data_IF_864185355069
#
_entry.id   IF_864185355069
#
_cell.length_a   1.000
_cell.length_b   1.000
_cell.length_c   1.000
_cell.angle_alpha   90.00
_cell.angle_beta   90.00
_cell.angle_gamma   90.00
#
_symmetry.space_group_name_H-M   'P 1'
#
loop_
_entity.id
_entity.type
_entity.pdbx_description
1 polymer ?
#
# COMPACT_ATOMS: atom_id res chain seq x y z
N UNK A 1 -22.96 27.48 12.89
CA UNK A 1 -22.94 26.67 14.02
C UNK A 1 -21.56 25.66 13.39
N UNK A 2 -20.79 25.26 13.99
CA UNK A 2 -19.54 24.12 13.72
C UNK A 2 -19.53 23.00 14.50
N UNK A 3 -19.49 21.82 13.62
CA UNK A 3 -19.56 20.37 14.14
C UNK A 3 -17.92 20.64 14.47
N UNK A 4 -17.39 21.10 15.43
CA UNK A 4 -16.23 20.31 16.09
C UNK A 4 -17.23 18.74 17.14
N UNK A 5 -16.06 17.76 17.21
CA UNK A 5 -16.24 17.22 18.08
C UNK A 5 -17.22 17.63 19.48
N UNK A 6 -16.81 18.64 19.93
CA UNK A 6 -17.53 19.47 20.63
C UNK A 6 -18.39 20.58 20.39
N UNK A 7 -19.59 21.06 20.63
CA UNK A 7 -20.34 22.36 20.44
C UNK A 7 -19.49 23.33 20.36
N UNK A 8 -20.28 24.07 19.65
CA UNK A 8 -19.65 25.56 19.02
C UNK A 8 -18.45 25.65 19.28
N UNK A 9 -17.50 24.30 18.75
CA UNK A 9 -16.04 24.85 18.00
C UNK A 9 -15.96 24.50 16.48
N UNK A 10 -15.36 25.03 15.82
CA UNK A 10 -14.88 24.17 14.83
C UNK A 10 -13.78 23.48 14.45
N UNK A 11 -14.19 21.84 13.88
CA UNK A 11 -12.95 20.67 13.73
C UNK A 11 -11.86 20.69 13.35
N UNK A 12 -11.76 21.93 12.06
CA UNK A 12 -10.71 21.98 10.97
C UNK A 12 -9.38 21.43 11.52
N UNK A 13 -8.81 21.73 13.10
CA UNK A 13 -7.79 21.74 13.46
C UNK A 13 -7.94 20.87 14.73
N UNK A 14 -8.70 19.83 14.72
CA UNK A 14 -8.88 19.26 16.40
C UNK A 14 -9.21 17.52 15.40
N UNK A 15 -8.79 16.44 16.03
CA UNK A 15 -8.76 15.30 15.70
C UNK A 15 -9.59 14.24 17.15
N UNK A 16 -10.41 13.64 16.66
CA UNK A 16 -10.90 12.66 17.72
C UNK A 16 -10.32 11.98 17.75
N UNK A 17 -9.65 11.44 19.18
CA UNK A 17 -8.86 10.08 18.98
C UNK A 17 -9.68 9.38 20.24
N UNK A 18 -9.85 7.75 19.22
CA UNK A 18 -10.47 6.99 19.79
C UNK A 18 -9.72 5.65 20.38
N UNK A 19 -9.79 5.14 21.50
CA UNK A 19 -8.98 4.23 21.94
C UNK A 19 -9.81 3.14 23.11
N UNK A 20 -9.35 2.08 23.57
CA UNK A 20 -10.68 1.00 24.28
C UNK A 20 -10.90 0.16 23.46
N UNK A 21 -11.38 -0.87 23.89
CA UNK A 21 -11.79 -2.14 23.13
C UNK A 21 -13.34 -1.97 22.58
N UNK A 22 -13.40 -1.03 23.05
CA UNK A 22 -15.26 -0.68 22.72
C UNK A 22 -15.34 -0.12 21.50
N UNK A 23 -16.26 0.27 21.11
CA UNK A 23 -16.96 0.42 19.46
C UNK A 23 -17.39 1.80 19.40
N UNK A 24 -17.11 2.69 18.85
CA UNK A 24 -16.95 3.47 18.38
C UNK A 24 -18.37 3.78 16.93
N UNK A 25 -19.63 4.36 16.97
CA UNK A 25 -20.35 4.23 15.92
C UNK A 25 -20.55 5.48 15.17
N UNK A 26 -20.35 6.06 14.38
CA UNK A 26 -19.94 7.21 13.79
C UNK A 26 -21.41 7.56 12.39
N UNK A 27 -22.77 8.37 13.42
CA UNK A 27 -23.78 8.62 12.41
C UNK A 27 -23.68 10.06 11.80
N UNK A 28 -23.53 10.49 10.77
CA UNK A 28 -23.98 11.95 11.09
C UNK A 28 -24.45 12.03 9.39
N UNK A 29 -25.49 12.84 9.45
CA UNK A 29 -26.52 13.50 7.77
C UNK A 29 -25.80 14.66 7.59
N UNK A 30 -25.18 15.15 8.41
CA UNK A 30 -24.64 16.80 7.79
C UNK A 30 -24.23 16.61 6.01
N UNK A 31 -24.99 17.67 5.40
CA UNK A 31 -24.89 17.97 4.30
C UNK A 31 -24.19 19.41 3.89
N UNK A 32 -23.09 19.34 4.13
CA UNK A 32 -21.94 20.59 3.27
C UNK A 32 -22.99 21.93 2.52
N UNK A 33 -23.11 22.88 2.59
CA UNK A 33 -23.45 23.96 1.39
C UNK A 33 -22.39 24.12 0.61
N UNK A 34 -21.00 24.00 0.74
CA UNK A 34 -20.27 23.68 -0.02
C UNK A 34 -18.70 22.56 0.81
N UNK A 35 -17.97 21.78 -0.38
CA UNK A 35 -16.85 20.93 0.30
C UNK A 35 -15.59 21.92 0.77
N UNK A 36 -15.59 23.55 0.90
CA UNK A 36 -14.67 24.15 1.84
C UNK A 36 -14.84 24.57 3.01
N UNK A 37 -15.95 24.24 3.76
CA UNK A 37 -17.11 24.82 4.63
C UNK A 37 -15.89 25.15 6.05
N UNK A 38 -15.04 24.32 6.00
CA UNK A 38 -14.20 24.27 7.51
C UNK A 38 -14.65 23.74 8.56
N UNK A 39 -15.41 22.82 8.16
CA UNK A 39 -16.33 22.22 9.80
C UNK A 39 -15.68 20.61 9.53
N UNK A 40 -15.27 20.00 9.15
CA UNK A 40 -14.61 18.19 9.08
C UNK A 40 -13.17 18.24 10.25
N UNK A 41 -13.09 17.73 11.09
CA UNK A 41 -11.74 17.21 11.54
C UNK A 41 -11.22 16.33 11.27
N UNK A 42 -10.16 15.78 11.88
CA UNK A 42 -9.91 14.58 11.73
C UNK A 42 -9.96 13.20 12.62
N UNK A 43 -9.59 12.15 12.61
CA UNK A 43 -9.93 11.21 13.24
C UNK A 43 -8.81 9.99 13.43
N UNK A 44 -8.03 9.88 14.99
CA UNK A 44 -6.86 8.94 14.93
C UNK A 44 -8.01 7.56 15.97
N UNK A 45 -7.16 6.53 15.27
CA UNK A 45 -7.64 5.01 16.01
C UNK A 45 -6.65 4.79 16.13
N UNK A 46 -6.52 4.25 17.85
CA UNK A 46 -5.12 3.68 18.37
C UNK A 46 -6.21 1.99 18.87
N UNK A 47 -7.45 1.95 18.76
CA UNK A 47 -7.57 0.48 19.79
C UNK A 47 -9.03 0.36 19.45
N UNK A 48 -9.73 -0.43 19.19
CA UNK A 48 -11.33 -0.79 19.42
C UNK A 48 -12.04 -1.08 17.86
N UNK A 49 -12.95 -0.63 17.91
CA UNK A 49 -13.60 -0.58 16.57
C UNK A 49 -14.11 0.82 16.05
N UNK A 50 -14.13 1.33 14.70
CA UNK A 50 -14.81 2.35 14.77
C UNK A 50 -15.37 1.99 13.29
N UNK A 51 -17.16 2.10 13.53
CA UNK A 51 -17.91 2.08 12.36
C UNK A 51 -18.76 3.51 11.41
N UNK A 52 -17.98 3.60 10.55
CA UNK A 52 -18.56 4.48 9.43
C UNK A 52 -20.08 4.38 9.11
N UNK A 53 -21.14 4.62 9.64
CA UNK A 53 -22.54 4.49 9.37
C UNK A 53 -23.05 6.07 8.78
N UNK A 54 -22.40 6.44 7.64
CA UNK A 54 -23.03 7.65 7.32
C UNK A 54 -22.92 7.73 5.61
N UNK A 55 -24.19 8.21 5.02
CA UNK A 55 -23.58 8.49 3.41
C UNK A 55 -23.28 9.73 3.05
N UNK A 56 -22.93 10.54 4.24
CA UNK A 56 -22.30 11.77 3.88
C UNK A 56 -20.86 12.23 4.54
N UNK A 57 -19.64 12.92 3.85
CA UNK A 57 -18.32 13.11 4.77
C UNK A 57 -18.67 13.67 6.13
N UNK A 58 -17.69 12.88 6.90
CA UNK A 58 -17.64 13.12 8.58
C UNK A 58 -16.90 13.86 8.91
N UNK A 59 -15.37 13.72 8.36
CA UNK A 59 -13.92 13.62 8.37
C UNK A 59 -13.20 14.13 7.16
N UNK A 60 -12.17 15.14 7.65
CA UNK A 60 -11.30 15.16 6.48
C UNK A 60 -10.30 13.96 6.06
N UNK A 61 -9.89 13.65 7.25
CA UNK A 61 -8.83 11.44 7.19
C UNK A 61 -8.98 11.09 8.69
N UNK A 62 -8.51 9.83 8.16
CA UNK A 62 -8.60 8.60 9.62
C UNK A 62 -6.91 8.22 9.55
N UNK A 63 -6.63 8.30 10.70
CA UNK A 63 -5.22 7.69 10.63
C UNK A 63 -5.43 6.42 11.76
N UNK A 64 -5.17 5.56 11.45
CA UNK A 64 -4.86 4.13 12.21
C UNK A 64 -3.64 3.81 12.66
N UNK A 65 -3.08 3.43 14.10
CA UNK A 65 -1.64 3.30 14.68
C UNK A 65 -1.99 1.99 15.56
N UNK A 66 -1.15 1.53 15.91
CA UNK A 66 -0.71 0.66 16.77
C UNK A 66 -1.41 -1.07 16.44
N UNK A 67 -1.71 -1.28 15.63
CA UNK A 67 -2.64 -2.24 14.91
C UNK A 67 -3.86 -3.34 15.54
N UNK A 68 -4.20 -2.24 16.84
CA UNK A 68 -5.05 -3.15 17.68
C UNK A 68 -6.52 -2.07 17.37
N UNK A 69 -6.56 -1.68 16.08
CA UNK A 69 -7.51 -0.74 16.11
C UNK A 69 -8.63 -0.97 14.33
N UNK A 70 -9.98 -1.51 13.93
CA UNK A 70 -10.46 -1.85 12.96
C UNK A 70 -11.52 -0.30 12.52
N UNK A 71 -11.24 -0.12 11.32
CA UNK A 71 -12.39 0.82 11.05
C UNK A 71 -12.98 0.09 9.89
N UNK A 72 -14.17 -0.04 10.14
CA UNK A 72 -15.11 -0.98 9.39
C UNK A 72 -16.17 -0.10 8.60
N UNK A 73 -16.50 0.22 7.37
CA UNK A 73 -17.45 0.64 6.62
C UNK A 73 -18.67 0.04 6.61
N UNK A 74 -19.94 0.65 6.50
CA UNK A 74 -20.96 -0.29 6.33
C UNK A 74 -21.21 -0.29 4.64
N UNK A 75 -21.59 -1.12 4.49
CA UNK A 75 -22.38 -2.03 3.16
C UNK A 75 -23.07 -0.34 2.38
N UNK A 76 -22.58 0.09 1.13
CA UNK A 76 -23.48 1.25 0.83
C UNK A 76 -22.56 2.60 1.08
N UNK A 77 -22.05 2.36 1.74
CA UNK A 77 -21.20 3.32 2.45
C UNK A 77 -19.92 3.84 3.02
N UNK A 78 -19.01 4.45 2.19
CA UNK A 78 -17.34 4.80 2.27
C UNK A 78 -17.32 6.17 2.92
N UNK A 79 -18.49 7.45 2.53
CA UNK A 79 -17.92 8.62 2.12
C UNK A 79 -17.39 9.60 3.46
N UNK A 80 -17.51 8.96 4.55
CA UNK A 80 -17.02 9.11 6.06
C UNK A 80 -15.62 10.11 5.65
N UNK A 81 -14.60 9.39 5.06
CA UNK A 81 -13.34 10.09 4.98
C UNK A 81 -13.07 10.63 3.61
N UNK A 82 -14.08 11.24 2.76
CA UNK A 82 -13.96 11.84 1.46
C UNK A 82 -14.36 11.19 0.08
N UNK A 83 -14.63 9.98 0.24
CA UNK A 83 -14.74 9.15 -1.04
C UNK A 83 -16.10 9.38 -1.31
N UNK A 84 -16.22 9.37 -3.00
CA UNK A 84 -17.77 9.79 -3.90
C UNK A 84 -18.58 8.46 -3.97
N UNK A 85 -19.28 8.24 -4.52
CA UNK A 85 -19.83 7.20 -4.70
C UNK A 85 -19.60 7.22 -6.48
N UNK A 86 -19.02 6.30 -7.17
CA UNK A 86 -19.64 5.86 -8.11
C UNK A 86 -20.80 5.21 -8.62
N UNK A 87 -21.74 5.99 -9.92
CA UNK A 87 -22.85 5.44 -10.27
C UNK A 87 -22.47 5.24 -11.54
N UNK A 88 -21.94 4.65 -11.78
CA UNK A 88 -21.46 4.85 -13.69
C UNK A 88 -21.52 3.86 -14.13
N UNK A 89 -21.63 2.71 -13.14
CA UNK A 89 -21.83 1.10 -13.72
C UNK A 89 -21.30 0.37 -14.34
N UNK A 90 -19.99 1.09 -14.64
CA UNK A 90 -19.18 0.47 -16.02
C UNK A 90 -18.27 -0.59 -16.14
N UNK A 91 -18.17 -1.34 -15.03
CA UNK A 91 -17.50 -2.59 -14.32
C UNK A 91 -19.18 -3.09 -13.55
N UNK A 92 -20.08 -3.66 -13.64
CA UNK A 92 -20.86 -4.91 -12.89
C UNK A 92 -20.84 -5.40 -11.77
N UNK A 93 -19.01 -5.88 -11.40
CA UNK A 93 -18.68 -6.45 -10.25
C UNK A 93 -18.46 -5.72 -9.34
N UNK A 94 -18.38 -4.07 -9.62
CA UNK A 94 -17.95 -3.46 -8.41
C UNK A 94 -19.11 -3.04 -7.64
N UNK A 95 -19.55 -4.13 -6.49
CA UNK A 95 -21.29 -3.20 -5.84
C UNK A 95 -20.44 -2.43 -4.73
N UNK A 96 -21.37 -1.19 -4.67
CA UNK A 96 -21.04 -0.50 -3.59
C UNK A 96 -19.98 0.76 -4.01
N UNK A 97 -19.70 1.11 -5.58
CA UNK A 97 -18.03 1.47 -5.80
C UNK A 97 -18.30 2.91 -5.16
N UNK A 98 -16.88 3.12 -4.40
CA UNK A 98 -16.96 4.43 -4.19
C UNK A 98 -15.06 4.92 -4.51
N UNK A 99 -14.90 6.35 -4.90
CA UNK A 99 -13.81 7.05 -5.41
C UNK A 99 -13.06 7.97 -4.33
N UNK A 100 -11.92 7.37 -4.03
CA UNK A 100 -11.32 8.16 -3.16
C UNK A 100 -10.57 8.62 -4.12
N UNK A 101 -10.23 10.03 -4.59
CA UNK A 101 -9.43 10.65 -5.84
C UNK A 101 -8.45 11.00 -5.51
N UNK A 102 -7.89 11.15 -4.01
CA UNK A 102 -6.98 11.44 -3.52
C UNK A 102 -5.65 12.69 -4.30
N UNK A 103 -6.27 13.41 -4.88
CA UNK A 103 -5.69 15.28 -5.70
C UNK A 103 -4.73 15.18 -5.00
N UNK A 104 -4.44 14.92 -3.44
CA UNK A 104 -3.10 15.73 -3.13
C UNK A 104 -2.52 14.92 -2.25
N UNK A 105 -1.13 15.12 -2.07
CA UNK A 105 -0.55 13.90 -0.97
C UNK A 105 -1.36 14.69 0.92
N UNK A 106 -1.98 15.57 0.83
CA UNK A 106 -2.06 15.93 2.41
C UNK A 106 -3.84 15.67 1.98
N UNK A 107 -4.45 14.45 1.53
CA UNK A 107 -5.57 14.56 1.34
C UNK A 107 -6.11 13.38 0.95
N UNK A 108 -5.55 12.21 1.39
CA UNK A 108 -5.94 10.97 0.62
C UNK A 108 -7.12 10.20 1.38
N UNK A 109 -7.22 10.58 2.38
CA UNK A 109 -8.74 10.68 3.21
C UNK A 109 -8.31 9.14 4.50
N UNK A 110 -7.44 8.24 4.07
CA UNK A 110 -6.91 6.88 5.06
C UNK A 110 -5.34 6.97 5.34
N UNK A 111 -5.06 6.95 5.84
CA UNK A 111 -3.49 6.66 6.73
C UNK A 111 -3.53 5.73 7.74
N UNK A 112 -2.33 5.11 7.48
CA UNK A 112 -1.83 4.20 8.27
C UNK A 112 -0.44 4.29 9.09
N UNK A 113 -0.13 4.92 10.34
CA UNK A 113 0.53 5.40 10.88
C UNK A 113 1.50 3.91 11.42
N UNK A 114 2.42 3.71 12.10
CA UNK A 114 3.05 2.76 13.00
C UNK A 114 2.38 1.54 13.22
N UNK A 115 2.50 0.48 13.21
CA UNK A 115 1.65 -0.69 13.09
C UNK A 115 0.54 -0.70 12.85
N UNK A 116 -0.01 -0.06 11.78
CA UNK A 116 -1.46 0.46 11.36
C UNK A 116 -2.80 -0.04 11.77
N UNK A 117 -3.18 -0.96 11.57
CA UNK A 117 -4.95 -0.92 11.84
C UNK A 117 -5.51 -1.85 10.54
N UNK A 118 -6.47 -2.27 10.98
CA UNK A 118 -7.40 -2.77 9.73
C UNK A 118 -8.45 -1.80 9.01
N UNK A 119 -8.60 -1.72 7.75
CA UNK A 119 -9.99 -1.18 7.11
C UNK A 119 -10.59 -1.99 6.67
N UNK A 120 -11.93 -2.85 7.03
CA UNK A 120 -13.16 -3.53 6.72
C UNK A 120 -13.84 -2.85 5.94
N UNK A 121 -13.78 -3.40 4.69
CA UNK A 121 -14.41 -2.80 3.49
C UNK A 121 -15.67 -3.21 3.43
N UNK A 122 -16.20 -4.15 3.77
CA UNK A 122 -17.58 -4.69 4.26
C UNK A 122 -18.88 -4.88 2.72
N UNK A 123 -18.04 -5.28 1.43
CA UNK A 123 -18.50 -5.32 0.74
C UNK A 123 -18.23 -3.86 -0.49
N UNK A 124 -17.99 -3.03 0.21
CA UNK A 124 -17.77 -1.95 -0.93
C UNK A 124 -16.44 -1.97 -1.63
N UNK A 125 -16.60 -1.58 -2.93
CA UNK A 125 -15.33 -1.21 -3.96
C UNK A 125 -14.84 -0.14 -3.70
N UNK A 126 -13.29 0.32 -3.59
CA UNK A 126 -12.49 1.65 -3.91
C UNK A 126 -12.35 1.66 -4.75
N UNK A 127 -11.74 2.89 -5.39
CA UNK A 127 -10.88 3.10 -6.81
C UNK A 127 -9.93 4.38 -5.66
N UNK A 128 -8.66 4.25 -5.68
CA UNK A 128 -7.82 5.17 -5.09
C UNK A 128 -6.31 4.93 -5.82
N UNK A 129 -5.67 6.40 -5.51
CA UNK A 129 -4.47 6.37 -6.04
C UNK A 129 -3.26 5.54 -5.51
N UNK A 130 -3.48 5.44 -4.15
CA UNK A 130 -2.36 4.90 -3.29
C UNK A 130 -2.52 4.98 -1.92
N UNK A 131 -1.76 3.85 -1.43
CA UNK A 131 -2.34 3.99 0.37
C UNK A 131 -1.13 4.52 0.94
N UNK A 132 -1.70 5.42 2.30
CA UNK A 132 -0.55 5.49 2.94
C UNK A 132 -0.07 4.69 4.34
N UNK A 133 1.26 4.23 4.33
CA UNK A 133 1.19 2.69 4.77
C UNK A 133 2.36 3.03 5.53
N UNK A 134 2.97 3.08 6.96
CA UNK A 134 4.18 3.26 7.25
C UNK A 134 4.85 1.54 7.54
N UNK A 135 4.40 0.18 7.66
CA UNK A 135 4.53 -0.76 7.57
C UNK A 135 3.12 -1.81 7.43
N UNK A 136 3.66 -3.28 6.96
CA UNK A 136 2.94 -4.23 6.65
C UNK A 136 1.52 -4.49 7.74
N UNK A 137 1.57 -4.09 8.87
CA UNK A 137 0.34 -4.21 9.85
C UNK A 137 -0.49 -3.15 9.49
N UNK A 138 -0.53 -2.28 8.75
CA UNK A 138 -1.59 -1.74 7.77
C UNK A 138 -2.54 -2.88 7.20
N UNK A 139 -3.65 -3.41 7.49
CA UNK A 139 -4.42 -4.19 6.78
C UNK A 139 -5.91 -3.73 6.55
N UNK A 140 -6.24 -4.23 4.75
CA UNK A 140 -7.32 -3.81 4.19
C UNK A 140 -7.70 -5.45 4.04
N UNK A 141 -9.40 -5.40 4.93
CA UNK A 141 -10.30 -7.02 4.70
C UNK A 141 -11.03 -6.56 4.11
N UNK A 142 -12.11 -7.79 3.78
CA UNK A 142 -13.51 -7.80 3.78
C UNK A 142 -14.37 -8.83 4.34
N UNK A 143 -14.85 -8.35 5.26
CA UNK A 143 -15.20 -9.72 6.27
C UNK A 143 -17.35 -9.81 5.49
N UNK A 144 -17.35 -9.24 4.25
CA UNK A 144 -18.40 -9.61 3.77
C UNK A 144 -18.44 -10.80 3.12
N UNK A 145 -19.79 -11.46 3.32
CA UNK A 145 -19.40 -12.77 2.59
C UNK A 145 -20.00 -13.35 1.25
N UNK A 146 -21.20 -12.27 1.04
CA UNK A 146 -21.72 -12.23 -0.03
C UNK A 146 -20.84 -11.18 -1.29
N UNK A 147 -20.75 -9.86 -1.08
CA UNK A 147 -20.32 -9.16 -2.09
C UNK A 147 -18.35 -8.99 -1.81
N UNK A 148 -18.04 -9.06 -2.73
CA UNK A 148 -16.93 -8.80 -3.22
C UNK A 148 -16.20 -7.35 -3.21
N UNK A 149 -14.90 -7.45 -2.35
CA UNK A 149 -14.78 -5.85 -2.80
C UNK A 149 -13.70 -5.58 -3.50
N UNK A 150 -13.94 -4.89 -4.44
CA UNK A 150 -13.02 -4.55 -5.52
C UNK A 150 -12.06 -3.23 -4.91
N UNK A 151 -10.49 -3.53 -5.29
CA UNK A 151 -9.66 -2.39 -4.80
C UNK A 151 -9.00 -2.19 -6.30
N UNK A 152 -9.41 -1.25 -7.28
CA UNK A 152 -8.96 -0.17 -7.92
C UNK A 152 -7.33 0.42 -7.37
N UNK A 153 -6.07 0.40 -8.03
CA UNK A 153 -4.94 1.21 -7.40
C UNK A 153 -4.99 1.62 -8.30
N UNK A 154 -4.28 3.45 -8.45
CA UNK A 154 -4.36 3.91 -9.87
C UNK A 154 -2.82 3.98 -10.06
N UNK A 155 -1.81 4.16 -8.74
CA UNK A 155 -0.55 4.28 -8.84
C UNK A 155 0.08 5.40 -9.74
N UNK A 156 -0.47 6.67 -9.59
CA UNK A 156 -0.52 7.92 -10.40
C UNK A 156 0.97 8.73 -9.80
N UNK A 157 1.77 9.77 -10.34
CA UNK A 157 2.62 9.92 -9.51
C UNK A 157 1.70 11.53 -8.88
N UNK A 158 2.72 12.16 -7.98
CA UNK A 158 2.53 13.44 -7.45
C UNK A 158 3.60 14.28 -7.38
N UNK A 159 3.61 15.73 -7.74
CA UNK A 159 4.17 16.89 -8.35
C UNK A 159 4.91 17.32 -7.09
N UNK A 160 6.00 18.30 -6.95
CA UNK A 160 6.66 18.78 -6.02
C UNK A 160 5.60 19.92 -5.64
N UNK A 161 4.78 20.43 -6.38
CA UNK A 161 3.47 20.82 -5.42
C UNK A 161 2.50 20.11 -4.49
N UNK A 162 2.91 18.73 -4.48
CA UNK A 162 1.63 17.77 -3.96
C UNK A 162 0.60 17.32 -4.44
N UNK A 163 0.47 17.73 -6.07
CA UNK A 163 -1.08 17.12 -6.57
C UNK A 163 -0.77 16.03 -7.69
N UNK A 164 -1.33 15.42 -7.96
CA UNK A 164 -1.58 13.86 -8.44
C UNK A 164 -1.67 14.40 -9.61
N UNK A 165 -0.23 13.41 -10.44
CA UNK A 165 -0.46 14.17 -11.99
C UNK A 165 -1.36 12.87 -12.66
N UNK A 166 -1.19 12.87 -13.48
CA UNK A 166 -1.82 11.98 -15.05
C UNK A 166 -1.39 11.15 -15.30
N UNK A 167 0.48 11.34 -15.26
CA UNK A 167 1.43 9.90 -15.22
C UNK A 167 1.73 8.87 -14.40
N UNK A 168 2.07 7.60 -14.67
CA UNK A 168 2.29 6.30 -13.78
C UNK A 168 3.13 6.72 -13.64
N UNK A 169 3.33 6.31 -11.67
CA UNK A 169 4.96 6.18 -11.28
C UNK A 169 4.79 5.62 -10.19
N UNK A 170 6.24 4.59 -10.34
CA UNK A 170 6.57 3.37 -9.83
C UNK A 170 5.90 3.47 -8.27
N UNK A 171 5.15 2.55 -7.38
CA UNK A 171 4.14 2.65 -6.34
C UNK A 171 4.05 1.67 -5.51
N UNK A 172 5.01 1.81 -4.48
CA UNK A 172 5.16 0.68 -3.40
C UNK A 172 3.58 0.12 -2.71
N UNK A 173 3.08 -0.48 -2.01
CA UNK A 173 2.49 -0.86 -1.15
C UNK A 173 2.68 -1.59 -0.40
N UNK A 174 2.81 -1.07 1.27
CA UNK A 174 3.64 -1.42 1.91
C UNK A 174 2.21 -1.96 3.48
N UNK A 175 1.07 -1.98 2.90
CA UNK A 175 -0.33 -2.82 3.30
C UNK A 175 -0.48 -3.45 2.79
N UNK A 176 -0.87 -4.67 3.92
CA UNK A 176 -1.21 -6.13 3.53
C UNK A 176 -2.65 -6.19 3.09
N UNK A 177 -3.08 -7.03 2.81
CA UNK A 177 -4.42 -7.55 2.18
C UNK A 177 -5.01 -9.07 2.77
N UNK A 178 -6.37 -9.15 3.23
CA UNK A 178 -7.07 -9.94 3.58
C UNK A 178 -6.47 -11.21 4.87
N UNK A 179 -5.35 -10.42 5.55
CA UNK A 179 -4.79 -10.87 6.35
C UNK A 179 -5.42 -11.03 8.03
N UNK A 180 -5.03 -11.86 8.85
CA UNK A 180 -5.73 -12.31 9.78
C UNK A 180 -6.09 -10.97 10.76
N UNK A 181 -7.25 -11.13 11.43
CA UNK A 181 -7.40 -9.68 12.47
C UNK A 181 -7.68 -9.93 13.92
N UNK A 182 -7.39 -11.91 13.95
CA UNK A 182 -7.70 -12.16 15.49
C UNK A 182 -6.29 -13.06 15.78
N UNK A 183 -5.59 -12.53 16.99
CA UNK A 183 -4.39 -13.24 17.81
C UNK A 183 -4.55 -14.29 18.02
N UNK A 184 -5.93 -15.00 18.00
CA UNK A 184 -6.04 -16.08 18.42
C UNK A 184 -6.05 -17.66 17.09
N UNK A 185 -6.88 -17.30 16.79
CA UNK A 185 -7.51 -18.06 15.31
C UNK A 185 -7.34 -16.90 13.93
N UNK A 186 -6.30 -17.71 13.02
CA UNK A 186 -6.24 -17.54 11.99
C UNK A 186 -7.67 -17.44 10.84
N UNK A 187 -7.94 -16.21 10.80
CA UNK A 187 -9.73 -15.81 10.13
C UNK A 187 -9.31 -15.49 8.61
N UNK A 188 -8.12 -15.41 8.10
CA UNK A 188 -7.64 -14.79 6.88
C UNK A 188 -8.45 -15.13 5.59
N UNK A 189 -8.61 -16.21 5.71
CA UNK A 189 -10.48 -16.77 5.09
C UNK A 189 -11.28 -16.15 4.88
N UNK A 190 -11.83 -15.44 6.14
CA UNK A 190 -13.14 -15.05 6.01
C UNK A 190 -12.92 -13.85 5.68
N UNK A 191 -11.23 -13.06 5.75
CA UNK A 191 -10.97 -11.68 5.27
C UNK A 191 -10.72 -11.42 3.66
N UNK A 192 -10.06 -12.14 3.19
CA UNK A 192 -9.47 -12.25 1.97
C UNK A 192 -10.64 -11.84 0.76
N UNK A 193 -12.12 -11.54 0.85
CA UNK A 193 -13.11 -11.88 -0.30
C UNK A 193 -12.76 -10.50 -0.97
N UNK A 194 -11.40 -10.13 -1.48
CA UNK A 194 -11.08 -9.06 -1.91
C UNK A 194 -10.48 -9.67 -3.49
N UNK A 195 -10.80 -8.48 -4.27
CA UNK A 195 -10.75 -8.39 -5.81
C UNK A 195 -9.27 -6.92 -5.79
N UNK A 196 -8.07 -7.81 -6.41
CA UNK A 196 -7.10 -6.27 -6.78
C UNK A 196 -7.30 -6.15 -8.36
N UNK A 197 -6.88 -4.54 -8.77
CA UNK A 197 -7.40 -4.41 -9.93
C UNK A 197 -6.25 -3.39 -10.49
N UNK A 198 -5.32 -3.38 -11.44
CA UNK A 198 -4.28 -2.19 -12.06
C UNK A 198 -4.24 -1.84 -13.18
N UNK A 199 -4.49 -1.01 -13.94
CA UNK A 199 -4.63 -0.43 -15.11
C UNK A 199 -3.17 0.23 -15.03
N UNK A 200 -1.91 -0.37 -15.69
CA UNK A 200 -0.59 0.14 -16.04
C UNK A 200 -0.79 2.08 -16.82
N UNK A 201 0.03 2.07 -17.63
CA UNK A 201 0.50 3.06 -18.83
C UNK A 201 0.92 2.42 -20.07
N UNK A 202 -0.41 2.00 -20.79
CA UNK A 202 -1.05 1.41 -21.90
C UNK A 202 0.18 2.01 -23.45
N UNK A 203 0.28 3.43 -23.15
CA UNK A 203 1.39 4.15 -24.35
C UNK A 203 2.80 3.22 -23.74
N UNK A 204 3.35 2.61 -22.60
CA UNK A 204 4.64 2.01 -22.62
C UNK A 204 4.24 0.37 -23.14
N UNK A 205 5.36 -0.31 -23.68
CA UNK A 205 5.50 -1.80 -23.86
C UNK A 205 5.35 -2.08 -22.27
N UNK A 206 5.64 -3.51 -21.93
CA UNK A 206 5.26 -4.09 -21.09
C UNK A 206 7.11 -4.40 -20.92
N UNK A 207 8.29 -4.18 -21.52
CA UNK A 207 9.65 -4.59 -20.97
C UNK A 207 10.54 -2.88 -21.16
N UNK A 208 9.71 -1.68 -21.42
CA UNK A 208 10.10 -0.76 -21.63
C UNK A 208 11.09 0.01 -19.98
N UNK A 209 11.78 -0.24 -19.70
CA UNK A 209 12.47 0.35 -18.30
C UNK A 209 11.71 1.40 -17.67
N UNK A 210 11.51 2.56 -18.63
CA UNK A 210 10.03 3.71 -17.52
C UNK A 210 8.38 3.20 -17.63
N UNK A 211 8.41 2.26 -17.28
CA UNK A 211 6.81 1.40 -17.52
C UNK A 211 6.68 1.48 -15.67
N UNK A 212 6.38 2.30 -15.44
CA UNK A 212 5.60 2.18 -13.84
C UNK A 212 5.11 0.99 -13.16
N UNK A 213 6.19 0.53 -12.44
CA UNK A 213 5.36 -0.34 -11.28
C UNK A 213 4.38 -0.56 -10.16
N UNK A 214 3.27 -1.21 -10.13
CA UNK A 214 2.86 -1.42 -8.75
C UNK A 214 3.28 -2.40 -8.09
N UNK A 215 4.03 -1.90 -6.79
CA UNK A 215 4.54 -3.09 -5.90
C UNK A 215 4.35 -3.34 -4.91
N UNK A 216 3.82 -4.59 -4.59
CA UNK A 216 3.61 -5.29 -3.13
C UNK A 216 4.84 -5.79 -2.63
N UNK A 217 5.45 -4.94 -1.04
CA UNK A 217 5.80 -5.72 -0.36
C UNK A 217 5.13 -5.92 1.29
N UNK A 218 4.05 -5.93 0.70
CA UNK A 218 3.03 -6.34 2.00
C UNK A 218 2.53 -7.48 2.18
N UNK A 219 1.94 -8.34 3.05
CA UNK A 219 1.81 -9.71 2.32
C UNK A 219 -0.04 -9.48 1.95
N UNK A 220 -0.34 -10.39 1.14
CA UNK A 220 -1.40 -10.47 0.34
C UNK A 220 -2.36 -11.47 0.43
N UNK A 221 -3.47 -11.78 0.79
CA UNK A 221 -4.49 -13.09 0.86
C UNK A 221 -5.76 -12.50 0.39
N UNK A 222 -5.78 -12.80 -1.13
CA UNK A 222 -7.20 -12.26 -1.78
C UNK A 222 -7.87 -13.49 -2.96
N UNK A 223 -8.79 -12.83 -3.42
CA UNK A 223 -9.13 -13.80 -4.30
C UNK A 223 -8.59 -13.72 -5.55
N UNK A 224 -8.22 -11.95 -6.09
CA UNK A 224 -7.76 -12.28 -7.67
C UNK A 224 -6.85 -11.00 -7.26
N UNK A 225 -5.89 -10.90 -8.21
CA UNK A 225 -5.64 -9.69 -8.88
C UNK A 225 -5.38 -9.77 -10.56
N UNK A 226 -5.70 -8.23 -10.97
CA UNK A 226 -5.74 -8.16 -12.43
C UNK A 226 -4.87 -7.05 -13.07
N UNK A 227 -4.46 -7.56 -13.89
CA UNK A 227 -3.51 -6.30 -14.43
C UNK A 227 -3.45 -6.05 -15.79
N UNK A 228 -4.11 -4.99 -16.41
CA UNK A 228 -4.18 -4.91 -17.84
C UNK A 228 -3.20 -3.87 -18.00
N UNK A 229 -2.46 -4.15 -18.87
CA UNK A 229 -0.97 -2.93 -19.54
C UNK A 229 -0.28 -2.27 -18.36
N UNK A 230 0.40 -3.38 -17.78
CA UNK A 230 0.77 -2.68 -16.11
C UNK A 230 1.95 -3.70 -16.23
N UNK A 231 2.95 -3.14 -14.75
CA UNK A 231 3.90 -4.36 -14.49
C UNK A 231 3.68 -4.07 -12.79
N UNK A 232 3.70 -5.35 -12.61
CA UNK A 232 3.60 -5.83 -11.39
C UNK A 232 4.50 -6.28 -10.51
N UNK A 233 4.95 -5.91 -9.35
CA UNK A 233 6.08 -6.36 -8.71
C UNK A 233 5.54 -7.26 -7.30
N UNK A 234 5.69 -8.51 -6.90
CA UNK A 234 5.32 -9.32 -5.72
C UNK A 234 6.54 -9.64 -5.00
N UNK A 235 7.26 -8.57 -3.59
CA UNK A 235 8.76 -8.90 -3.24
C UNK A 235 8.65 -8.91 -1.58
N UNK A 236 9.80 -9.06 -1.14
CA UNK A 236 9.63 -9.03 0.38
C UNK A 236 10.19 -7.78 0.51
N UNK A 237 10.31 -7.35 1.72
CA UNK A 237 10.11 -6.16 2.19
C UNK A 237 11.61 -5.85 2.97
N UNK A 238 12.20 -4.89 2.00
CA UNK A 238 14.06 -4.92 2.84
C UNK A 238 13.19 -4.40 4.40
N UNK A 239 14.18 -5.44 5.29
CA UNK A 239 13.94 -5.00 6.65
C UNK A 239 14.36 -3.39 6.66
N UNK A 240 13.75 -2.09 7.73
CA UNK A 240 13.76 -1.53 7.96
C UNK A 240 15.05 -0.95 9.07
N UNK A 241 15.57 0.02 9.25
CA UNK A 241 16.62 0.24 10.27
C UNK A 241 16.68 1.66 10.64
N UNK A 242 16.56 2.30 11.79
CA UNK A 242 17.27 3.69 12.56
C UNK A 242 18.11 4.08 11.16
N UNK A 243 17.40 5.70 11.03
CA UNK A 243 18.37 5.97 10.00
C UNK A 243 18.64 8.00 10.87
N UNK A 244 19.74 8.21 10.84
CA UNK A 244 20.15 10.23 10.80
C UNK A 244 19.54 10.70 10.29
N UNK A 245 18.58 11.89 10.46
CA UNK A 245 17.66 12.67 9.60
C UNK A 245 18.80 13.82 9.26
N UNK A 246 19.03 14.37 8.46
CA UNK A 246 20.30 15.36 7.98
C UNK A 246 19.30 17.09 8.27
N UNK A 247 19.67 17.27 9.98
CA UNK A 247 19.83 18.21 10.60
C UNK A 247 21.09 19.31 10.69
N UNK A 248 20.82 20.60 10.88
CA UNK A 248 21.84 21.29 11.27
C UNK A 248 22.08 21.50 12.29
N UNK A 249 23.29 21.14 13.17
CA UNK A 249 23.82 20.97 14.73
C UNK A 249 24.72 22.29 14.49
N UNK A 250 24.39 22.30 15.86
CA UNK A 250 26.10 24.03 16.14
C UNK A 250 27.40 23.10 16.79
N UNK A 251 28.37 23.20 16.44
CA UNK A 251 29.74 22.28 16.56
C UNK A 251 29.98 23.87 16.92
N UNK A 252 31.23 24.15 18.02
CA UNK A 252 31.37 25.10 18.48
C UNK A 252 30.65 26.61 17.83
N UNK A 253 31.49 27.27 16.79
CA UNK A 253 30.69 28.32 16.14
C UNK A 253 30.14 28.29 14.92
N UNK A 254 30.11 27.18 14.31
CA UNK A 254 29.47 26.39 12.76
C UNK A 254 28.65 25.33 13.12
N UNK A 255 27.48 25.83 12.26
CA UNK A 255 26.25 25.04 11.68
C UNK A 255 27.03 23.46 11.03
N UNK A 256 26.50 22.49 11.47
CA UNK A 256 27.24 21.12 10.23
C UNK A 256 25.69 20.31 10.16
N UNK A 257 26.09 19.66 9.00
CA UNK A 257 25.47 18.18 8.77
C UNK A 257 25.67 17.77 10.24
N UNK A 258 24.38 16.78 10.86
CA UNK A 258 24.36 15.99 11.78
C UNK A 258 25.02 14.77 11.03
N UNK A 259 24.34 14.31 10.13
CA UNK A 259 24.20 13.20 9.48
C UNK A 259 26.30 12.95 8.76
N UNK A 260 25.90 13.87 8.19
CA UNK A 260 27.91 13.92 7.48
C UNK A 260 28.99 14.05 8.96
N UNK A 261 28.48 14.26 9.70
CA UNK A 261 29.41 14.61 11.30
C UNK A 261 29.48 12.86 12.00
N UNK A 262 28.13 12.32 11.73
CA UNK A 262 28.16 10.99 12.03
C UNK A 262 28.83 9.66 10.95
N UNK A 263 28.01 9.92 9.58
CA UNK A 263 29.58 9.41 8.05
C UNK A 263 31.04 9.26 8.32
N UNK A 264 31.38 10.93 8.91
CA UNK A 264 32.38 11.05 8.86
C UNK A 264 33.23 10.13 9.76
N UNK A 265 32.80 9.69 10.84
CA UNK A 265 33.00 9.18 12.66
C UNK A 265 33.05 7.51 12.15
N UNK A 266 32.14 7.31 11.98
CA UNK A 266 31.46 5.85 11.79
C UNK A 266 31.36 5.18 11.53
N UNK A 267 31.33 5.76 9.70
CA UNK A 267 30.81 5.51 8.41
C UNK A 267 31.64 4.31 7.58
N UNK A 268 33.14 4.67 7.78
CA UNK A 268 33.97 3.68 7.51
C UNK A 268 34.00 2.39 8.48
N UNK A 269 33.77 1.80 9.72
CA UNK A 269 33.68 0.91 10.30
C UNK A 269 32.40 0.29 9.13
N UNK A 270 31.09 0.70 8.76
CA UNK A 270 29.83 0.33 8.26
C UNK A 270 30.12 -0.43 7.16
N UNK A 271 29.42 -2.03 6.79
CA UNK A 271 29.08 -2.39 5.55
C UNK A 271 28.79 -1.51 4.47
N UNK A 272 29.58 -1.91 3.12
CA UNK A 272 29.14 -1.08 2.22
C UNK A 272 27.73 -1.24 1.85
N UNK A 273 26.83 -2.01 2.38
CA UNK A 273 25.12 -1.93 2.07
C UNK A 273 24.32 -0.65 2.91
N UNK A 274 25.43 -0.62 3.74
CA UNK A 274 24.34 -0.06 5.26
C UNK A 274 24.77 1.76 4.73
N UNK A 275 23.19 2.84 4.93
CA UNK A 275 23.51 3.71 4.69
C UNK A 275 22.88 4.74 5.41
N UNK A 276 23.37 5.51 6.23
CA UNK A 276 22.70 5.92 7.38
C UNK A 276 22.42 7.20 7.58
N UNK A 277 21.52 7.55 6.07
CA UNK A 277 20.75 7.96 5.63
C UNK A 277 19.41 7.82 5.26
N UNK A 278 18.91 6.87 5.16
CA UNK A 278 17.72 6.04 4.93
C UNK A 278 17.34 4.91 5.55
N UNK A 279 15.88 4.46 5.76
CA UNK A 279 15.71 3.29 6.58
C UNK A 279 16.16 1.50 6.16
N UNK A 280 16.42 1.68 4.13
CA UNK A 280 16.47 0.42 4.00
C UNK A 280 17.51 0.48 2.60
N UNK A 281 18.34 -0.72 2.64
CA UNK A 281 19.13 -0.41 1.01
C UNK A 281 18.78 -1.75 0.06
N UNK A 282 18.65 -1.46 -1.53
CA UNK A 282 18.73 -2.85 -2.13
C UNK A 282 19.38 -3.94 -1.66
N UNK A 283 20.81 -4.04 -1.60
CA UNK A 283 22.32 -4.49 -1.10
C UNK A 283 21.90 -5.27 0.90
N UNK A 284 21.29 -4.52 0.95
CA UNK A 284 21.38 -5.68 2.38
C UNK A 284 20.71 -6.62 2.83
N UNK A 285 21.06 -7.63 2.79
CA UNK A 285 21.15 -8.85 3.66
C UNK A 285 19.79 -9.38 4.38
N UNK A 286 19.37 -8.28 4.99
CA UNK A 286 18.44 -8.82 5.91
C UNK A 286 17.01 -8.30 4.82
N UNK A 287 16.23 -9.13 4.53
CA UNK A 287 14.35 -8.75 3.86
C UNK A 287 13.61 -9.59 4.73
N UNK A 288 12.76 -8.98 5.07
CA UNK A 288 11.28 -9.56 5.83
C UNK A 288 10.57 -10.62 4.55
N UNK A 289 10.43 -11.79 5.00
CA UNK A 289 9.53 -12.49 4.02
C UNK A 289 8.28 -12.10 3.76
N UNK A 290 7.43 -12.01 2.50
CA UNK A 290 6.01 -11.67 1.92
C UNK A 290 5.41 -13.35 1.36
N UNK A 291 4.52 -13.31 2.03
CA UNK A 291 3.76 -14.15 1.56
C UNK A 291 2.30 -13.69 0.37
N UNK A 292 2.30 -14.34 -0.82
CA UNK A 292 1.32 -13.83 -1.74
C UNK A 292 0.39 -15.08 -1.98
N UNK A 293 -0.94 -15.08 -0.97
CA UNK A 293 -1.55 -16.01 -1.86
C UNK A 293 -2.74 -15.58 -2.55
N UNK A 294 -3.10 -15.35 -3.62
CA UNK A 294 -3.81 -14.68 -4.76
C UNK A 294 -4.78 -15.94 -5.84
N UNK A 295 -5.65 -15.60 -5.67
CA UNK A 295 -6.58 -16.77 -6.22
C UNK A 295 -6.32 -17.40 -7.49
N UNK A 296 -6.68 -16.14 -8.51
CA UNK A 296 -6.16 -15.80 -10.00
C UNK A 296 -5.31 -14.52 -9.84
N UNK A 297 -4.14 -14.69 -10.51
CA UNK A 297 -3.97 -13.47 -11.14
C UNK A 297 -3.91 -13.24 -12.66
N UNK A 298 -4.74 -12.39 -12.87
CA UNK A 298 -5.33 -12.60 -14.69
C UNK A 298 -4.54 -10.91 -15.03
N UNK A 299 -3.41 -11.43 -16.31
CA UNK A 299 -2.64 -11.14 -16.92
C UNK A 299 -2.89 -10.64 -18.45
N UNK A 300 -3.49 -9.31 -19.11
CA UNK A 300 -3.42 -8.64 -20.21
C UNK A 300 -2.61 -7.88 -20.34
N UNK A 301 -1.81 -7.71 -21.39
CA UNK A 301 -0.75 -6.79 -21.85
C UNK A 301 0.41 -6.74 -20.84
N UNK A 302 0.71 -7.28 -19.81
CA UNK A 302 1.35 -7.21 -18.31
C UNK A 302 2.59 -7.91 -18.21
N UNK A 303 2.79 -7.22 -17.46
CA UNK A 303 4.47 -7.85 -16.66
C UNK A 303 3.93 -8.58 -15.22
N UNK A 304 4.55 -9.46 -14.68
CA UNK A 304 4.42 -9.84 -13.38
C UNK A 304 6.16 -10.49 -12.67
N UNK A 305 6.68 -9.24 -12.29
CA UNK A 305 7.81 -10.25 -11.30
C UNK A 305 7.43 -10.63 -10.00
N UNK A 306 8.10 -11.61 -9.76
CA UNK A 306 8.53 -12.39 -8.76
C UNK A 306 9.81 -11.78 -7.97
N UNK A 307 9.99 -11.06 -7.48
CA UNK A 307 11.37 -10.88 -6.32
C UNK A 307 12.06 -11.36 -5.24
N UNK A 308 12.65 -10.97 -4.99
CA UNK A 308 13.09 -11.76 -3.25
C UNK A 308 12.33 -11.75 -2.27
N UNK A 309 13.07 -12.61 -1.40
CA UNK A 309 12.13 -13.17 -0.26
C UNK A 309 10.41 -12.95 -0.06
N UNK A 310 9.92 -14.06 -1.24
CA UNK A 310 8.07 -13.69 -1.92
C UNK A 310 8.20 -15.34 -2.45
N UNK A 311 6.56 -15.57 -1.49
CA UNK A 311 6.02 -16.94 -1.80
C UNK A 311 4.99 -16.41 -2.56
N UNK A 312 4.73 -16.86 -3.37
CA UNK A 312 3.74 -16.84 -4.57
C UNK A 312 2.83 -18.26 -4.27
N UNK A 313 1.81 -18.33 -3.69
CA UNK A 313 0.76 -19.30 -3.91
C UNK A 313 -0.43 -18.90 -4.73
N UNK A 314 -0.71 -19.17 -5.96
CA UNK A 314 -1.83 -18.72 -6.96
C UNK A 314 -1.88 -19.57 -7.89
N UNK A 315 -3.08 -19.20 -8.83
CA UNK A 315 -2.86 -19.35 -10.43
C UNK A 315 -2.86 -18.40 -11.38
N UNK A 316 -2.14 -18.22 -11.87
CA UNK A 316 -1.57 -17.15 -13.13
C UNK A 316 -2.50 -17.73 -14.30
N UNK A 317 -2.95 -16.64 -15.06
CA UNK A 317 -3.61 -16.84 -15.87
C UNK A 317 -2.72 -15.60 -16.97
N UNK A 318 -2.48 -15.40 -18.17
CA UNK A 318 -1.64 -14.71 -18.93
C UNK A 318 -1.71 -14.53 -20.58
N UNK A 319 -1.66 -13.60 -21.13
CA UNK A 319 -2.09 -13.82 -22.68
C UNK A 319 -0.91 -13.55 -23.71
N UNK A 320 -0.66 -13.52 -24.65
CA UNK A 320 0.72 -13.41 -25.46
C UNK A 320 0.91 -11.90 -25.58
N UNK A 321 0.76 -10.78 -25.04
CA UNK A 321 0.93 -9.78 -24.48
C UNK A 321 1.78 -9.51 -23.42
N UNK A 322 1.64 -10.63 -22.23
CA UNK A 322 2.43 -10.66 -21.17
C UNK A 322 3.77 -11.13 -20.91
N UNK A 323 4.32 -11.01 -19.80
CA UNK A 323 6.02 -11.84 -19.19
C UNK A 323 5.59 -12.32 -17.64
N UNK A 324 6.02 -12.68 -17.54
CA UNK A 324 6.13 -13.57 -16.05
C UNK A 324 7.69 -13.69 -15.79
N UNK A 325 8.22 -13.11 -14.58
CA UNK A 325 9.32 -13.40 -13.89
C UNK A 325 9.83 -13.81 -12.92
N UNK A 326 10.69 -14.77 -12.70
CA UNK A 326 10.80 -15.56 -11.18
C UNK A 326 12.37 -14.96 -10.88
N UNK A 327 12.26 -13.95 -10.27
CA UNK A 327 13.74 -13.57 -10.01
C UNK A 327 14.47 -13.73 -11.94
N UNK A 328 16.12 -13.41 -11.19
CA UNK A 328 16.63 -13.38 -12.31
C UNK A 328 16.82 -11.48 -12.54
N UNK A 329 16.84 -11.10 -13.75
CA UNK A 329 17.78 -10.09 -14.05
C UNK A 329 16.34 -9.03 -14.30
N UNK A 330 15.85 -8.73 -13.00
CA UNK A 330 14.55 -7.85 -12.77
C UNK A 330 15.04 -6.75 -11.75
N UNK A 331 14.21 -5.43 -11.26
CA UNK A 331 14.56 -4.57 -10.91
C UNK A 331 13.67 -5.05 -9.25
N UNK A 332 14.40 -4.76 -8.47
CA UNK A 332 13.77 -4.51 -6.66
C UNK A 332 13.66 -2.90 -6.35
N UNK A 333 12.73 -2.43 -5.68
CA UNK A 333 12.25 -1.67 -5.23
C UNK A 333 12.30 -1.35 -3.59
N UNK A 334 12.87 -0.20 -3.33
CA UNK A 334 12.96 0.80 -1.77
C UNK A 334 12.40 1.69 -1.89
N UNK A 335 11.49 2.01 -0.79
CA UNK A 335 11.32 2.83 -0.31
C UNK A 335 12.13 3.74 0.09
N UNK A 336 12.89 4.83 0.18
CA UNK A 336 13.60 6.00 0.80
C UNK A 336 12.91 6.73 2.11
N UNK A 337 11.47 6.36 2.16
CA UNK A 337 10.54 7.15 3.40
C UNK A 337 9.77 6.24 3.37
N UNK A 338 10.46 4.40 3.77
CA UNK A 338 9.34 3.39 4.25
C UNK A 338 9.87 3.62 6.25
N UNK A 339 8.45 3.17 6.60
CA UNK A 339 8.13 3.58 8.45
C UNK A 339 7.52 4.76 8.21
N UNK A 340 7.94 5.87 7.50
CA UNK A 340 7.98 7.15 7.69
C UNK A 340 6.78 7.73 6.12
N UNK A 341 6.02 6.56 5.79
CA UNK A 341 5.35 7.32 4.52
C UNK A 341 3.83 8.15 5.22
N UNK A 342 3.45 8.48 6.44
CA UNK A 342 2.27 8.82 6.90
C UNK A 342 3.20 10.35 7.65
N UNK A 343 3.12 11.36 7.39
CA UNK A 343 3.77 11.75 7.59
C UNK A 343 3.06 13.51 8.81
N UNK A 344 3.95 14.37 9.00
CA UNK A 344 2.72 15.73 9.47
C UNK A 344 2.33 15.28 10.91
N UNK A 345 1.11 15.51 11.04
CA UNK A 345 0.09 14.96 11.94
C UNK A 345 -0.28 14.16 11.69
N UNK A 346 -0.04 13.13 10.86
CA UNK A 346 -0.91 11.66 10.69
C UNK A 346 -1.36 11.87 9.40
N UNK A 347 -1.51 12.60 8.54
CA UNK A 347 -2.39 13.18 7.21
C UNK A 347 -2.28 13.44 5.93
N UNK A 348 -0.46 13.22 6.31
CA UNK A 348 0.21 13.71 4.97
C UNK A 348 1.28 12.46 4.58
N UNK A 349 1.07 12.29 3.13
CA UNK A 349 1.80 10.97 2.25
C UNK A 349 3.25 11.76 1.65
N UNK A 350 4.33 10.13 2.30
CA UNK A 350 5.27 10.50 1.31
C UNK A 350 5.20 9.28 0.74
N UNK A 351 6.28 9.01 -0.44
CA UNK A 351 7.28 7.51 -0.72
C UNK A 351 8.31 8.34 -1.58
N UNK A 352 9.40 7.94 -1.80
CA UNK A 352 10.62 8.26 -2.59
C UNK A 352 11.00 6.64 -3.39
N UNK A 353 10.29 6.31 -4.00
CA UNK A 353 10.75 5.04 -4.77
C UNK A 353 12.00 4.67 -4.96
N UNK A 354 13.12 3.75 -5.15
CA UNK A 354 14.35 3.66 -5.66
C UNK A 354 14.22 2.08 -6.12
N UNK A 355 14.68 1.98 -7.15
CA UNK A 355 15.05 0.88 -8.18
C UNK A 355 16.15 0.59 -8.99
N UNK A 356 16.76 -0.80 -8.55
CA UNK A 356 17.88 -0.93 -9.48
C UNK A 356 17.22 -2.72 -9.52
N UNK A 357 18.68 -3.11 -10.81
CA UNK A 357 18.77 -4.89 -10.60
C UNK A 357 19.42 -4.84 -9.47
N UNK A 358 19.28 -6.12 -8.71
CA UNK A 358 20.70 -6.33 -7.91
C UNK A 358 22.18 -6.68 -8.50
N UNK A 359 22.80 -6.42 -7.67
CA UNK A 359 24.21 -6.98 -7.74
C UNK A 359 24.24 -8.56 -8.32
N UNK A 360 25.17 -9.43 -8.70
CA UNK A 360 25.22 -10.44 -9.11
C UNK A 360 25.08 -11.42 -8.48
N UNK A 361 26.08 -10.86 -6.87
CA UNK A 361 26.21 -12.11 -5.63
C UNK A 361 24.58 -12.14 -4.95
N UNK A 362 24.25 -11.06 -4.86
CA UNK A 362 23.02 -10.59 -4.05
C UNK A 362 22.18 -11.16 -5.04
N UNK A 363 21.68 -10.93 -5.83
CA UNK A 363 20.71 -11.80 -7.35
C UNK A 363 20.74 -13.39 -6.97
N UNK A 364 22.25 -13.73 -6.71
CA UNK A 364 22.31 -15.22 -6.33
C UNK A 364 21.27 -16.00 -5.27
N UNK A 365 21.48 -15.17 -4.23
CA UNK A 365 21.18 -15.47 -3.11
C UNK A 365 19.67 -14.95 -2.88
N UNK A 366 19.03 -13.96 -3.61
CA UNK A 366 17.65 -13.50 -4.01
C UNK A 366 17.28 -14.49 -4.80
N UNK A 367 17.78 -15.08 -5.61
CA UNK A 367 17.07 -16.44 -6.47
C UNK A 367 16.50 -17.59 -5.49
N UNK A 368 17.16 -18.01 -4.49
CA UNK A 368 17.00 -19.12 -3.14
C UNK A 368 15.67 -18.40 -3.09
N UNK A 369 15.58 -17.59 -2.12
CA UNK A 369 14.21 -16.79 -1.59
C UNK A 369 12.79 -16.98 -2.15
N UNK A 370 13.02 -17.07 -3.35
CA UNK A 370 11.28 -17.01 -4.32
C UNK A 370 10.93 -18.36 -4.28
N UNK A 371 9.75 -18.72 -3.76
CA UNK A 371 8.94 -19.75 -3.93
C UNK A 371 7.71 -19.53 -4.80
N UNK A 372 7.03 -20.71 -5.90
CA UNK A 372 6.01 -20.71 -5.93
C UNK A 372 5.23 -21.90 -6.32
N UNK A 373 4.16 -21.88 -5.65
CA UNK A 373 3.08 -23.33 -5.65
C UNK A 373 1.86 -22.44 -6.35
N UNK A 374 1.62 -23.50 -7.45
CA UNK A 374 0.32 -23.24 -8.60
C UNK A 374 0.31 -23.29 -9.53
N UNK A 375 -0.06 -23.00 -10.72
CA UNK A 375 -0.42 -23.05 -12.12
C UNK A 375 -0.45 -22.43 -12.83
N UNK A 376 0.14 -22.20 -13.80
CA UNK A 376 0.07 -21.06 -14.96
C UNK A 376 -0.71 -21.93 -16.52
N UNK A 377 -1.44 -20.58 -16.52
CA UNK A 377 -1.83 -20.63 -17.92
C UNK A 377 -2.08 -20.12 -18.58
N UNK A 378 -0.93 -20.23 -19.79
CA UNK A 378 -0.77 -19.32 -20.59
C UNK A 378 -0.61 -19.40 -21.94
N UNK A 379 -0.75 -18.40 -22.82
CA UNK A 379 -0.89 -18.42 -24.31
C UNK A 379 -0.39 -17.40 -25.04
N UNK A 380 1.26 -18.41 -25.81
CA UNK A 380 2.29 -16.99 -26.23
C UNK A 380 3.16 -16.38 -25.15
N UNK A 381 3.04 -16.23 -23.96
CA UNK A 381 3.49 -15.70 -22.69
C UNK A 381 4.91 -16.08 -22.41
N UNK A 382 5.77 -14.68 -22.36
CA UNK A 382 7.26 -15.05 -21.93
C UNK A 382 7.24 -15.55 -20.48
N UNK A 383 7.74 -16.48 -20.38
CA UNK A 383 7.51 -16.83 -18.77
C UNK A 383 9.54 -16.99 -18.57
N UNK A 384 10.17 -16.47 -17.59
CA UNK A 384 11.91 -16.46 -17.50
C UNK A 384 11.10 -16.88 -15.65
N UNK A 385 12.66 -18.25 -15.19
CA UNK A 385 12.84 -18.43 -13.74
C UNK A 385 14.37 -18.32 -13.60
N UNK A 386 14.71 -17.80 -12.14
CA UNK A 386 16.01 -18.53 -11.89
C UNK A 386 15.51 -18.53 -10.38
N UNK A 387 14.02 -19.18 -9.84
CA UNK A 387 14.23 -20.35 -8.87
C UNK A 387 14.99 -21.42 -9.07
N UNK A 388 15.70 -21.14 -7.95
CA UNK A 388 16.83 -22.54 -7.85
C UNK A 388 16.46 -23.87 -8.21
N UNK A 389 14.86 -24.30 -7.28
CA UNK A 389 14.32 -25.87 -7.16
C UNK A 389 13.02 -25.47 -7.70
N UNK A 390 12.53 -24.95 -8.93
CA UNK A 390 11.68 -24.93 -9.77
C UNK A 390 11.64 -26.18 -10.36
N UNK A 391 10.31 -26.92 -9.45
CA UNK A 391 9.83 -28.40 -9.75
C UNK A 391 8.07 -27.91 -10.67
N UNK A 392 8.63 -27.67 -11.84
CA UNK A 392 7.04 -27.52 -12.99
C UNK A 392 6.32 -28.97 -13.05
N UNK A 393 5.03 -28.91 -12.86
CA UNK A 393 4.38 -29.92 -13.37
C UNK A 393 3.72 -29.74 -14.36
N UNK A 394 3.92 -30.15 -15.79
CA UNK A 394 2.77 -29.58 -17.06
C UNK A 394 1.59 -30.51 -16.63
N UNK A 395 0.68 -29.88 -16.53
CA UNK A 395 -0.69 -30.55 -16.98
C UNK A 395 -1.16 -30.56 -18.49
#
# INVERSE_FOLDING_TARGET
>A
MGLGFIKDKTGVNDALHKVGKGTLVIKTEYSPNSVTDGKYGYLRVGEGKVIFDTATRALNGVYLTSGRGTLELVKGKAQAFGAVKDNSQLDSRFKHHFILAQENKDSLGIYFGNGGGNLDLKGNSLTLNTISSNDSRANIINTDKTDTSYMVIEGKGYDESKNKTQDKADTIIHASFGQSTDSKKDNSSENNNIGLIYKGDDSKNIDDKDKAALIFDGNVNVKGLEATDGKVVLQGHPTTHAYIRDELVTVGNQKKSLLDLVKNSEGVTLPDWMDLSRPSTLEQPDWDHRVFKIGTIDLQSSRLDIGREATLEGKIKADSGSAINFGGDIEHYIDKKDGENTTGNGFEYQQQVESQKLKEETQKIANQTIHFKGSIEADGTKINSSIYDLTPSLL
#
